data_IF_144221164613
#
_entry.id   IF_144221164613
#
_cell.length_a   1.000
_cell.length_b   1.000
_cell.length_c   1.000
_cell.angle_alpha   90.00
_cell.angle_beta   90.00
_cell.angle_gamma   90.00
#
_symmetry.space_group_name_H-M   'P 1'
#
loop_
_entity.id
_entity.type
_entity.pdbx_description
1 polymer ?
#
# COMPACT_ATOMS: atom_id res chain seq x y z
N UNK A 1 0.01 -8.61 -17.00
CA UNK A 1 -0.82 -8.33 -18.31
C UNK A 1 -1.83 -7.61 -17.48
N UNK A 2 -3.11 -7.15 -18.19
CA UNK A 2 -4.72 -6.74 -17.56
C UNK A 2 -5.30 -7.60 -17.97
N UNK A 3 -6.64 -8.48 -17.15
CA UNK A 3 -7.05 -8.81 -18.19
C UNK A 3 -8.42 -7.91 -18.80
N UNK A 4 -8.54 -8.60 -19.91
CA UNK A 4 -9.83 -8.16 -20.87
C UNK A 4 -10.50 -8.17 -20.66
N UNK A 5 -11.16 -9.44 -20.08
CA UNK A 5 -12.11 -9.97 -19.86
C UNK A 5 -13.00 -10.58 -18.09
N UNK A 6 -13.80 -10.59 -17.86
CA UNK A 6 -13.73 -11.04 -16.66
C UNK A 6 -13.29 -12.51 -16.23
N UNK A 7 -13.29 -13.41 -17.51
CA UNK A 7 -13.02 -14.61 -17.10
C UNK A 7 -11.34 -14.68 -16.80
N UNK A 8 -10.52 -13.88 -17.98
CA UNK A 8 -9.01 -14.08 -17.86
C UNK A 8 -8.94 -13.41 -16.53
N UNK A 9 -9.93 -12.69 -15.90
CA UNK A 9 -9.72 -11.78 -14.36
C UNK A 9 -9.61 -13.12 -13.45
N UNK A 10 -10.37 -13.99 -13.47
CA UNK A 10 -10.90 -15.28 -12.77
C UNK A 10 -9.89 -16.24 -12.62
N UNK A 11 -9.20 -16.49 -13.86
CA UNK A 11 -8.12 -17.49 -14.38
C UNK A 11 -7.14 -16.48 -13.86
N UNK A 12 -6.26 -15.44 -13.57
CA UNK A 12 -4.99 -15.07 -13.08
C UNK A 12 -5.57 -15.02 -11.58
N UNK A 13 -6.70 -14.75 -10.81
CA UNK A 13 -6.65 -14.93 -9.58
C UNK A 13 -6.54 -16.53 -8.98
N UNK A 14 -7.20 -17.90 -9.47
CA UNK A 14 -7.24 -18.81 -9.71
C UNK A 14 -5.50 -19.51 -9.97
N UNK A 15 -5.03 -18.89 -10.63
CA UNK A 15 -3.87 -19.46 -10.77
C UNK A 15 -2.46 -18.31 -9.93
N UNK A 16 -2.95 -17.14 -9.30
CA UNK A 16 -2.09 -16.40 -8.39
C UNK A 16 -2.05 -17.86 -7.23
N UNK A 17 -3.47 -17.79 -6.93
CA UNK A 17 -3.38 -18.85 -5.38
C UNK A 17 -2.66 -19.98 -5.76
N UNK A 18 -2.63 -20.70 -6.81
CA UNK A 18 -2.16 -22.06 -6.87
C UNK A 18 -0.43 -22.11 -6.58
N UNK A 19 0.21 -20.61 -7.71
CA UNK A 19 1.70 -20.49 -7.37
C UNK A 19 1.87 -19.98 -5.92
N UNK A 20 1.63 -19.20 -5.31
CA UNK A 20 1.61 -18.62 -3.77
C UNK A 20 1.16 -20.07 -2.84
N UNK A 21 0.27 -20.96 -2.61
CA UNK A 21 0.31 -22.17 -2.27
C UNK A 21 1.33 -23.39 -2.23
N UNK A 22 2.00 -22.95 -4.00
CA UNK A 22 2.75 -24.15 -4.34
C UNK A 22 4.55 -23.60 -3.15
N UNK A 23 4.42 -22.17 -3.32
CA UNK A 23 4.91 -21.51 -2.10
C UNK A 23 4.56 -21.26 -0.89
N UNK A 24 4.35 -22.52 -0.34
CA UNK A 24 3.56 -21.98 1.03
C UNK A 24 2.44 -21.23 1.43
N UNK A 25 2.52 -20.15 0.82
CA UNK A 25 1.84 -18.94 0.86
C UNK A 25 0.44 -19.23 1.14
N UNK A 26 -0.55 -18.39 1.49
CA UNK A 26 -1.87 -18.37 1.80
C UNK A 26 -1.59 -16.78 1.20
N UNK A 27 -2.31 -17.04 -0.02
CA UNK A 27 -2.90 -15.18 -0.75
C UNK A 27 -4.23 -15.46 0.27
N UNK A 28 -4.82 -13.93 0.53
CA UNK A 28 -6.25 -13.57 1.16
C UNK A 28 -6.41 -12.17 0.46
N UNK A 29 -8.34 -11.86 0.65
CA UNK A 29 -8.69 -10.47 0.24
C UNK A 29 -7.84 -9.78 -0.98
N UNK A 30 -8.39 -10.38 -2.22
CA UNK A 30 -8.19 -10.01 -3.62
C UNK A 30 -9.37 -8.69 -3.57
N UNK A 31 -9.23 -7.70 -4.74
CA UNK A 31 -9.87 -6.39 -4.84
C UNK A 31 -9.44 -6.46 -6.64
N UNK A 32 -10.36 -6.06 -7.41
CA UNK A 32 -10.39 -5.51 -8.98
C UNK A 32 -10.89 -4.30 -9.03
N UNK A 33 -10.65 -3.28 -9.72
CA UNK A 33 -11.08 -2.56 -10.10
C UNK A 33 -12.71 -2.60 -10.51
N UNK A 34 -13.26 -4.04 -11.15
CA UNK A 34 -14.35 -4.19 -11.57
C UNK A 34 -15.43 -5.03 -10.74
N UNK A 35 -16.77 -4.69 -10.39
CA UNK A 35 -17.33 -4.70 -9.55
C UNK A 35 -18.10 -6.34 -9.86
N UNK A 36 -18.31 -6.88 -10.88
CA UNK A 36 -18.20 -8.26 -11.34
C UNK A 36 -17.10 -8.89 -11.51
N UNK A 37 -16.16 -8.81 -11.33
CA UNK A 37 -15.19 -9.59 -10.74
C UNK A 37 -14.93 -9.99 -9.55
N UNK A 38 -15.32 -8.96 -8.36
CA UNK A 38 -14.73 -8.92 -6.93
C UNK A 38 -16.18 -9.89 -6.59
N UNK A 39 -17.36 -9.74 -7.45
CA UNK A 39 -18.32 -10.33 -6.81
C UNK A 39 -18.55 -11.89 -6.86
N UNK A 40 -17.30 -12.03 -7.65
CA UNK A 40 -17.42 -13.49 -8.39
C UNK A 40 -15.92 -14.39 -7.35
N UNK A 41 -15.25 -13.46 -6.31
CA UNK A 41 -14.01 -14.18 -5.58
C UNK A 41 -14.84 -15.16 -4.50
N UNK A 42 -14.33 -15.86 -4.10
CA UNK A 42 -14.33 -17.02 -2.75
C UNK A 42 -14.76 -15.77 -1.39
N UNK A 43 -16.02 -16.44 -0.63
CA UNK A 43 -16.07 -15.80 0.40
C UNK A 43 -15.35 -15.37 1.56
N UNK A 44 -13.62 -16.44 1.14
CA UNK A 44 -12.65 -16.46 2.36
C UNK A 44 -11.66 -15.15 1.68
N UNK A 45 -12.08 -15.08 0.43
CA UNK A 45 -10.84 -14.02 -0.44
C UNK A 45 -11.27 -12.61 -0.79
N UNK A 46 -12.99 -12.80 -0.57
CA UNK A 46 -13.29 -11.06 -0.68
C UNK A 46 -12.86 -10.06 0.81
N UNK A 47 -12.44 -9.43 0.32
CA UNK A 47 -11.82 -7.80 1.15
C UNK A 47 -12.82 -8.02 2.45
N UNK A 48 -12.95 -8.46 3.16
CA UNK A 48 -14.01 -7.88 4.36
C UNK A 48 -13.62 -6.99 4.86
N UNK A 49 -14.49 -6.01 4.81
CA UNK A 49 -14.17 -4.85 5.60
C UNK A 49 -14.66 -5.27 7.16
N UNK A 50 -13.54 -5.54 8.04
CA UNK A 50 -13.38 -5.90 8.91
C UNK A 50 -13.27 -4.76 10.27
N UNK A 51 -14.13 -3.60 9.99
CA UNK A 51 -14.41 -2.46 10.41
C UNK A 51 -15.49 -2.44 11.86
N UNK A 52 -16.49 -3.74 12.13
CA UNK A 52 -17.36 -3.77 12.68
C UNK A 52 -16.69 -3.67 13.88
N UNK A 53 -15.42 -3.85 14.74
CA UNK A 53 -14.97 -3.39 16.04
C UNK A 53 -14.25 -2.00 16.10
N UNK A 54 -14.38 -1.93 17.19
CA UNK A 54 -13.87 -0.52 17.75
C UNK A 54 -12.47 -0.28 17.48
N UNK A 55 -11.77 0.71 16.44
CA UNK A 55 -11.08 0.71 16.19
C UNK A 55 -9.69 1.01 17.20
N UNK A 56 -8.58 0.13 16.87
CA UNK A 56 -7.80 0.16 17.91
C UNK A 56 -6.17 -0.09 17.08
N UNK A 57 -5.05 0.58 17.70
CA UNK A 57 -3.79 0.83 17.27
C UNK A 57 -3.22 -0.35 16.50
N UNK A 58 -3.30 -1.73 17.44
CA UNK A 58 -3.31 -3.23 16.76
C UNK A 58 -3.83 -2.85 15.10
N UNK A 59 -5.05 -2.82 14.89
CA UNK A 59 -5.81 -2.85 14.07
C UNK A 59 -5.53 -1.58 12.65
N UNK A 60 -5.22 -0.28 13.37
CA UNK A 60 -4.49 0.67 12.13
C UNK A 60 -3.01 0.33 12.18
N UNK A 61 -2.19 -0.62 12.62
CA UNK A 61 -0.94 -1.49 12.37
C UNK A 61 -1.31 -2.31 11.23
N UNK A 62 -2.43 -3.13 11.54
CA UNK A 62 -2.50 -4.14 10.28
C UNK A 62 -3.34 -3.83 9.38
N UNK A 63 -3.83 -3.02 9.08
CA UNK A 63 -4.37 -1.80 8.06
C UNK A 63 -2.88 -1.62 6.98
N UNK A 64 -2.22 -0.56 7.52
CA UNK A 64 -0.95 -0.35 6.91
C UNK A 64 -0.10 -1.66 6.45
N UNK A 65 0.10 -2.31 7.61
CA UNK A 65 0.97 -3.82 7.37
C UNK A 65 0.47 -4.71 6.13
N UNK A 66 -1.24 -4.42 5.46
CA UNK A 66 -1.55 -5.18 4.80
C UNK A 66 -1.30 -4.56 3.30
N UNK A 67 -0.81 -3.61 3.29
CA UNK A 67 -0.48 -2.65 2.07
C UNK A 67 0.66 -3.59 1.45
N UNK A 68 0.24 -3.98 0.16
CA UNK A 68 1.95 -4.44 -0.33
C UNK A 68 1.88 -3.61 -1.43
N UNK A 69 3.21 -2.85 -1.56
CA UNK A 69 3.43 -1.89 -2.16
C UNK A 69 5.17 -1.68 -2.73
N UNK A 70 5.77 -3.02 -3.61
CA UNK A 70 6.75 -3.22 -3.78
C UNK A 70 7.99 -1.63 -4.83
N UNK A 71 6.97 -0.95 -5.73
CA UNK A 71 6.94 -0.19 -6.23
C UNK A 71 7.16 1.42 -5.76
N UNK A 72 6.58 1.69 -4.55
CA UNK A 72 5.75 2.58 -3.52
C UNK A 72 5.04 3.36 -4.26
N UNK A 73 4.29 3.32 -5.02
CA UNK A 73 3.75 3.95 -5.56
C UNK A 73 2.29 4.78 -5.00
N UNK A 74 2.34 3.82 -3.38
CA UNK A 74 1.34 4.59 -2.63
C UNK A 74 1.65 4.62 -1.58
N UNK A 75 2.84 4.60 -1.61
CA UNK A 75 3.74 5.50 -0.67
C UNK A 75 3.37 7.36 -0.34
N UNK A 76 2.73 7.76 -0.78
CA UNK A 76 2.43 9.32 -0.65
C UNK A 76 0.96 9.18 0.11
N UNK A 77 0.00 8.09 0.07
CA UNK A 77 -1.21 8.12 0.69
C UNK A 77 -0.60 7.09 1.91
N UNK A 78 0.81 6.61 1.90
CA UNK A 78 0.66 5.74 3.58
C UNK A 78 1.55 6.98 4.29
N UNK A 79 2.15 7.94 4.11
CA UNK A 79 2.61 8.59 5.02
C UNK A 79 1.84 9.11 6.02
N UNK A 80 1.42 9.72 5.59
CA UNK A 80 0.03 9.95 6.92
C UNK A 80 -0.67 8.96 7.74
N UNK A 81 -0.88 8.07 7.02
CA UNK A 81 -1.49 6.99 8.04
C UNK A 81 0.14 5.83 9.02
N UNK A 82 1.06 6.02 8.38
CA UNK A 82 2.08 6.08 9.14
C UNK A 82 2.70 6.89 10.17
N UNK A 83 3.19 7.84 10.17
CA UNK A 83 3.01 9.14 10.84
C UNK A 83 1.73 9.09 11.94
N UNK A 84 0.40 8.82 11.81
CA UNK A 84 -0.57 8.60 12.20
C UNK A 84 -0.37 7.25 13.36
N UNK A 85 0.22 6.13 13.02
CA UNK A 85 0.54 5.41 13.37
C UNK A 85 1.88 5.40 14.77
N UNK A 86 2.77 6.46 14.44
CA UNK A 86 3.57 6.85 15.25
C UNK A 86 3.43 8.04 16.25
N UNK A 87 2.55 8.57 16.11
CA UNK A 87 1.39 9.60 16.88
C UNK A 87 1.55 8.51 17.76
N UNK A 88 0.76 7.23 17.71
CA UNK A 88 -0.58 6.39 18.59
C UNK A 88 0.63 5.74 19.57
N UNK A 89 2.35 5.83 19.02
CA UNK A 89 3.35 4.93 19.76
C UNK A 89 3.94 6.21 20.89
N UNK A 90 3.88 7.98 20.46
CA UNK A 90 4.35 8.52 21.15
C UNK A 90 3.39 9.10 22.93
N UNK A 91 1.92 8.40 21.82
CA UNK A 91 1.07 9.10 23.19
C UNK A 91 0.70 7.32 23.66
N UNK A 92 1.72 6.53 23.82
CA UNK A 92 1.84 5.28 24.79
C UNK A 92 0.75 4.66 24.53
N UNK A 93 -0.32 4.56 23.72
CA UNK A 93 -1.91 4.11 23.96
C UNK A 93 -1.83 2.43 23.11
N UNK A 94 -2.13 1.47 24.24
CA UNK A 94 -2.42 0.30 24.58
C UNK A 94 -2.44 -0.22 23.11
N UNK A 95 -2.59 -1.33 22.88
CA UNK A 95 -2.60 -2.42 21.63
C UNK A 95 -4.03 -2.58 21.11
N UNK A 96 -4.72 -2.97 22.22
CA UNK A 96 -6.08 -3.13 22.37
C UNK A 96 -7.09 -2.36 22.97
N UNK A 97 -6.62 -1.23 23.25
CA UNK A 97 -7.67 -0.53 23.82
C UNK A 97 -8.19 0.72 22.34
N UNK A 98 -9.75 1.01 22.64
CA UNK A 98 -10.20 1.75 21.23
C UNK A 98 -9.80 3.42 21.75
N UNK A 99 -9.29 3.49 20.63
CA UNK A 99 -9.08 4.85 20.19
C UNK A 99 -9.81 5.55 20.30
N UNK A 100 -9.71 7.27 21.05
CA UNK A 100 -10.56 8.34 21.18
C UNK A 100 -11.44 8.42 20.20
N UNK A 101 -12.87 9.40 20.10
CA UNK A 101 -13.22 9.61 18.93
C UNK A 101 -12.82 10.70 18.66
N UNK A 102 -11.96 11.53 18.67
CA UNK A 102 -10.58 12.33 18.30
C UNK A 102 -9.75 12.23 17.32
N UNK A 103 -8.96 10.50 17.83
CA UNK A 103 -8.05 9.87 17.25
C UNK A 103 -8.52 8.93 16.23
N UNK A 104 -9.96 8.89 16.48
CA UNK A 104 -10.71 7.78 15.24
C UNK A 104 -11.23 8.86 14.17
N UNK A 105 -11.33 10.33 14.26
CA UNK A 105 -11.84 10.79 13.25
C UNK A 105 -10.47 11.30 12.47
N UNK A 106 -9.19 11.80 13.24
CA UNK A 106 -8.08 11.57 12.32
C UNK A 106 -7.88 10.71 11.63
N UNK A 107 -8.21 9.25 11.99
CA UNK A 107 -7.99 8.19 11.03
C UNK A 107 -9.05 8.09 10.07
N UNK A 108 -9.68 8.14 10.08
CA UNK A 108 -11.07 8.94 9.01
C UNK A 108 -10.80 9.80 8.15
N UNK A 109 -10.41 10.98 8.12
CA UNK A 109 -9.46 11.67 7.54
C UNK A 109 -8.97 11.21 6.37
N UNK A 110 -7.62 10.26 7.52
CA UNK A 110 -6.28 9.67 6.78
C UNK A 110 -6.71 8.95 5.38
N UNK A 111 -7.86 7.68 6.08
CA UNK A 111 -8.71 6.76 4.74
C UNK A 111 -9.71 7.23 4.16
N UNK A 112 -10.17 8.46 4.35
CA UNK A 112 -11.06 9.11 2.80
C UNK A 112 -10.40 9.53 2.39
N UNK A 113 -8.89 10.27 2.23
CA UNK A 113 -8.46 10.66 0.92
C UNK A 113 -7.78 9.59 0.38
N UNK A 114 -8.06 8.16 0.75
CA UNK A 114 -7.25 7.15 -0.26
C UNK A 114 -9.15 6.40 -1.14
N UNK A 115 -9.76 6.92 -0.52
CA UNK A 115 -11.41 6.83 -1.52
C UNK A 115 -11.47 7.43 -2.18
N UNK A 116 -10.73 8.92 -2.37
CA UNK A 116 -10.75 9.81 -3.53
C UNK A 116 -9.68 10.08 -4.20
N UNK A 117 -8.68 8.97 -3.91
CA UNK A 117 -7.14 9.19 -4.74
C UNK A 117 -7.30 8.12 -5.94
N UNK A 118 -7.67 8.87 -7.07
CA UNK A 118 -6.90 8.08 -8.31
C UNK A 118 -5.85 8.10 -8.86
N UNK A 119 -5.39 7.05 -8.65
CA UNK A 119 -3.59 6.86 -8.56
C UNK A 119 -4.06 6.12 -10.35
N UNK A 120 -3.65 6.55 -11.01
CA UNK A 120 -3.04 6.06 -12.45
C UNK A 120 -1.47 5.61 -12.85
N UNK A 121 -1.11 4.67 -12.84
CA UNK A 121 0.07 3.91 -13.19
C UNK A 121 0.16 3.30 -14.34
N UNK A 122 1.13 3.98 -15.01
CA UNK A 122 1.61 3.13 -16.90
C UNK A 122 1.71 1.83 -16.39
N UNK A 123 1.24 1.04 -17.22
CA UNK A 123 1.39 -0.47 -16.91
C UNK A 123 2.17 -1.10 -17.33
N UNK A 124 3.09 0.01 -18.75
CA UNK A 124 4.24 -0.29 -19.69
C UNK A 124 5.17 0.58 -19.20
N UNK A 125 5.93 -0.32 -19.02
CA UNK A 125 7.41 0.95 -18.80
C UNK A 125 8.47 -0.08 -19.60
N UNK A 126 9.33 1.02 -20.70
CA UNK A 126 10.36 0.69 -21.62
C UNK A 126 10.21 -0.66 -22.41
N UNK A 127 8.83 -0.29 -23.49
CA UNK A 127 8.96 -1.19 -24.73
C UNK A 127 9.37 -1.06 -25.87
N UNK A 128 10.06 -0.57 -26.20
CA UNK A 128 11.09 -0.22 -27.28
C UNK A 128 12.02 -0.47 -27.37
N UNK A 129 12.84 -2.09 -27.82
CA UNK A 129 13.69 -2.67 -27.73
C UNK A 129 15.34 -1.78 -28.35
N UNK A 130 14.53 -0.49 -29.18
CA UNK A 130 15.53 0.29 -29.48
C UNK A 130 15.18 2.03 -29.24
N UNK A 131 14.93 2.01 -28.13
CA UNK A 131 14.84 3.91 -27.55
C UNK A 131 15.55 3.12 -26.34
N UNK A 132 16.62 4.74 -26.67
CA UNK A 132 17.63 4.89 -25.30
C UNK A 132 16.34 5.58 -24.27
N UNK A 133 16.63 5.19 -22.87
CA UNK A 133 16.16 5.47 -21.68
C UNK A 133 16.99 6.72 -20.41
N UNK A 134 16.71 7.82 -20.20
CA UNK A 134 17.56 8.52 -18.82
C UNK A 134 16.55 8.34 -17.81
N UNK A 135 17.58 7.88 -16.64
CA UNK A 135 16.60 7.78 -15.33
C UNK A 135 17.19 9.08 -14.49
N UNK A 136 16.40 9.92 -14.17
CA UNK A 136 16.24 10.72 -13.37
C UNK A 136 15.71 10.69 -11.46
N UNK A 137 16.84 10.59 -10.94
CA UNK A 137 16.33 10.73 -9.35
C UNK A 137 16.76 11.84 -8.47
N UNK A 138 14.97 12.09 -8.06
CA UNK A 138 15.42 13.43 -7.22
C UNK A 138 14.88 12.56 -6.15
N UNK A 139 15.66 13.22 -4.71
CA UNK A 139 15.69 12.67 -3.45
C UNK A 139 15.62 14.46 -2.74
N UNK A 140 14.63 13.85 -2.04
CA UNK A 140 13.81 15.01 -0.66
C UNK A 140 14.30 14.34 1.09
N UNK A 141 14.44 15.04 1.49
CA UNK A 141 14.56 15.07 3.24
C UNK A 141 13.30 16.12 3.98
N UNK A 142 12.73 15.15 4.63
CA UNK A 142 12.01 15.97 5.75
C UNK A 142 12.51 15.69 6.99
N UNK A 143 12.11 16.10 8.36
CA UNK A 143 12.50 15.97 9.74
C UNK A 143 11.01 14.40 10.12
N UNK A 144 10.33 14.29 9.07
CA UNK A 144 9.56 13.25 8.96
C UNK A 144 9.29 11.96 8.31
N UNK A 145 10.21 12.49 7.55
CA UNK A 145 10.83 11.15 6.06
C UNK A 145 11.76 11.88 5.45
N UNK A 146 12.43 10.62 4.53
CA UNK A 146 13.41 10.93 3.58
C UNK A 146 12.26 10.11 2.67
N UNK A 147 12.72 10.77 1.35
CA UNK A 147 12.03 10.77 0.02
C UNK A 147 13.06 10.03 -1.45
N UNK A 148 12.56 9.42 -2.11
CA UNK A 148 13.50 9.08 -3.16
C UNK A 148 11.86 8.68 -4.56
N UNK A 149 12.36 9.61 -5.55
CA UNK A 149 11.30 9.28 -6.93
C UNK A 149 12.57 9.29 -7.79
N UNK A 150 12.32 8.35 -8.97
CA UNK A 150 12.79 7.80 -9.76
C UNK A 150 11.78 8.13 -11.28
N UNK A 151 12.15 9.02 -11.94
CA UNK A 151 11.69 8.54 -12.81
C UNK A 151 12.55 8.30 -14.28
N UNK A 152 11.79 7.96 -15.25
CA UNK A 152 12.58 7.69 -16.84
C UNK A 152 12.01 8.10 -17.89
N UNK A 153 12.93 8.83 -18.59
CA UNK A 153 12.19 9.53 -20.41
C UNK A 153 12.77 8.92 -21.40
N UNK A 154 12.21 8.64 -22.24
CA UNK A 154 12.71 8.58 -23.38
C UNK A 154 13.11 9.25 -24.37
N UNK A 155 14.66 8.99 -25.19
CA UNK A 155 15.04 9.69 -25.92
C UNK A 155 14.32 10.74 -27.11
N UNK A 156 14.23 11.87 -26.73
CA UNK A 156 13.29 12.49 -27.47
C UNK A 156 11.89 13.03 -27.01
N UNK A 157 11.36 12.10 -25.79
CA UNK A 157 10.08 12.56 -25.43
C UNK A 157 10.73 13.71 -24.13
N UNK A 158 9.12 14.24 -24.21
CA UNK A 158 8.79 15.27 -23.12
C UNK A 158 7.95 15.05 -21.75
N UNK A 159 7.62 14.17 -21.89
CA UNK A 159 7.02 13.67 -20.17
C UNK A 159 7.84 12.13 -20.06
N UNK A 160 8.09 13.05 -18.58
CA UNK A 160 8.71 11.80 -17.78
C UNK A 160 7.64 11.02 -16.65
N UNK A 161 8.11 9.80 -16.83
CA UNK A 161 7.06 8.90 -16.03
C UNK A 161 7.89 8.32 -14.59
N UNK A 162 7.07 8.04 -13.57
CA UNK A 162 7.21 7.41 -12.36
C UNK A 162 7.65 6.02 -12.69
N UNK A 163 8.83 5.86 -12.64
CA UNK A 163 9.57 4.79 -12.11
C UNK A 163 8.85 3.96 -10.68
N UNK A 164 9.48 4.25 -9.93
CA UNK A 164 9.58 4.06 -8.47
C UNK A 164 9.56 5.38 -7.92
N UNK A 165 9.21 4.81 -6.33
CA UNK A 165 9.00 6.09 -5.52
C UNK A 165 9.19 5.21 -3.90
N UNK A 166 10.44 5.50 -3.18
CA UNK A 166 10.23 5.27 -1.84
C UNK A 166 9.94 6.18 -0.79
N UNK A 167 9.93 5.78 0.20
CA UNK A 167 9.77 6.61 1.55
C UNK A 167 10.02 5.92 2.28
N UNK A 168 10.77 6.27 2.95
CA UNK A 168 11.06 5.80 4.77
C UNK A 168 11.14 7.01 5.28
N UNK A 169 10.47 6.85 6.53
CA UNK A 169 10.40 6.64 7.60
C UNK A 169 10.56 6.43 9.18
N UNK A 170 11.79 7.78 9.81
CA UNK A 170 12.65 7.19 10.95
C UNK A 170 11.23 6.07 11.87
N UNK A 171 11.24 5.27 12.36
CA UNK A 171 10.67 4.71 13.33
C UNK A 171 10.95 5.07 15.11
N UNK A 172 10.20 6.08 15.62
CA UNK A 172 11.36 6.19 16.87
C UNK A 172 11.57 5.30 17.42
N UNK A 173 12.85 5.04 17.77
CA UNK A 173 13.53 4.17 18.46
C UNK A 173 12.56 3.72 19.33
N UNK A 174 11.88 2.62 19.91
CA UNK A 174 11.79 2.04 20.51
C UNK A 174 13.34 0.79 21.32
N UNK A 175 13.19 1.01 22.46
CA UNK A 175 14.18 0.18 23.36
C UNK A 175 13.18 -0.89 23.34
N UNK A 176 12.99 -2.08 22.58
CA UNK A 176 12.65 -3.06 22.94
C UNK A 176 13.42 -3.39 24.86
N UNK A 177 12.18 -2.72 25.84
CA UNK A 177 12.68 -3.44 27.08
C UNK A 177 11.74 -4.42 27.01
N UNK A 178 12.48 -5.97 27.11
CA UNK A 178 12.45 -6.83 27.41
C UNK A 178 11.83 -7.43 28.99
N UNK A 179 10.94 -6.81 29.42
CA UNK A 179 10.51 -7.59 30.52
C UNK A 179 10.92 -8.71 30.83
N UNK A 180 12.08 -9.27 31.08
CA UNK A 180 12.22 -10.46 31.89
C UNK A 180 12.01 -10.48 33.34
N UNK A 181 11.22 -11.11 33.66
CA UNK A 181 10.63 -11.02 35.14
C UNK A 181 9.95 -10.07 35.80
#
# INVERSE_FOLDING_TARGET
MPASTVEEALKKYTKSKEIFSAAQMKLRDFISNNSEVNSKFEEEDQLKQTFNSPLTKRQVLHIIASIYDPMGWLAPMLVPAKAFLQQLWAEKVSWDVELSQKTRREWSSITEEWENTALTVPRRIGIAEDEDYTLHCFVDASKTAFAAAVYYLASGGNHPHLFFFKIESPLPSQSLSLGLS
#
